data_IF_637479977777
#
_entry.id   IF_637479977777
#
_cell.length_a   1.000
_cell.length_b   1.000
_cell.length_c   1.000
_cell.angle_alpha   90.00
_cell.angle_beta   90.00
_cell.angle_gamma   90.00
#
_symmetry.space_group_name_H-M   'P 1'
#
loop_
_entity.id
_entity.type
_entity.pdbx_description
1 polymer ?
#
# COMPACT_ATOMS: atom_id res chain seq x y z
N UNK A 1 10.89 -6.04 -84.27
CA UNK A 1 9.98 -5.63 -82.79
C UNK A 1 9.33 -4.10 -82.92
N UNK A 2 7.94 -4.32 -83.70
CA UNK A 2 6.85 -3.12 -83.66
C UNK A 2 6.99 -2.50 -82.43
N UNK A 3 7.10 -0.67 -82.27
CA UNK A 3 7.17 0.23 -81.54
C UNK A 3 5.83 0.24 -80.86
N UNK A 4 4.24 -0.28 -80.90
CA UNK A 4 3.55 -0.98 -80.70
C UNK A 4 3.63 -1.85 -79.44
N UNK A 5 4.51 -3.11 -79.70
CA UNK A 5 4.15 -3.67 -78.17
C UNK A 5 5.23 -3.83 -77.73
N UNK A 6 6.09 -2.90 -77.89
CA UNK A 6 7.34 -1.96 -76.61
C UNK A 6 6.18 -1.44 -75.73
N UNK A 7 5.16 -0.76 -76.68
CA UNK A 7 4.50 0.35 -75.63
C UNK A 7 3.26 -0.05 -74.82
N UNK A 8 3.07 -1.31 -75.14
CA UNK A 8 1.75 -2.33 -75.01
C UNK A 8 2.33 -3.39 -73.51
N UNK A 9 3.27 -3.78 -73.85
CA UNK A 9 4.22 -4.55 -72.81
C UNK A 9 4.65 -2.76 -71.65
N UNK A 10 5.19 -2.00 -71.65
CA UNK A 10 5.22 -0.85 -71.18
C UNK A 10 3.76 -0.28 -70.41
N UNK A 11 2.74 -0.49 -70.85
CA UNK A 11 1.23 -0.29 -70.14
C UNK A 11 1.11 -0.83 -68.93
N UNK A 12 1.01 -3.05 -69.90
CA UNK A 12 1.01 -3.49 -68.77
C UNK A 12 1.99 -3.96 -67.99
N UNK A 13 3.11 -3.46 -67.71
CA UNK A 13 3.89 -3.39 -66.46
C UNK A 13 3.76 -1.91 -65.47
N UNK A 14 3.44 -1.43 -66.10
CA UNK A 14 3.08 -0.24 -65.16
C UNK A 14 1.88 -0.03 -64.64
N UNK A 15 1.25 -0.90 -65.07
CA UNK A 15 -0.18 -1.21 -64.52
C UNK A 15 -0.26 -2.33 -63.13
N UNK A 16 1.00 -3.35 -63.44
CA UNK A 16 1.17 -4.49 -62.76
C UNK A 16 2.38 -3.77 -61.50
N UNK A 17 2.49 -2.61 -61.74
CA UNK A 17 3.92 -2.09 -60.87
C UNK A 17 2.88 -1.35 -59.95
N UNK A 18 1.96 -0.51 -60.37
CA UNK A 18 0.79 0.30 -59.76
C UNK A 18 0.06 -0.54 -58.53
N UNK A 19 -0.30 -1.50 -58.99
CA UNK A 19 -1.15 -2.36 -58.46
C UNK A 19 0.11 -2.79 -57.27
N UNK A 20 1.11 -3.78 -57.62
CA UNK A 20 2.04 -3.76 -56.27
C UNK A 20 2.57 -2.91 -55.25
N UNK A 21 2.94 -1.85 -56.06
CA UNK A 21 3.08 -0.11 -54.68
C UNK A 21 1.40 -0.36 -54.28
N UNK A 22 0.55 -0.47 -54.16
CA UNK A 22 -0.80 -0.50 -53.58
C UNK A 22 -0.60 -1.59 -52.45
N UNK A 23 -0.14 -2.51 -53.21
CA UNK A 23 -0.14 -3.79 -51.97
C UNK A 23 0.77 -3.72 -50.99
N UNK A 24 2.02 -2.82 -51.28
CA UNK A 24 3.25 -3.09 -50.76
C UNK A 24 2.84 -1.87 -49.63
N UNK A 25 2.30 -0.72 -49.95
CA UNK A 25 1.67 0.36 -49.02
C UNK A 25 1.04 -0.28 -47.69
N UNK A 26 0.18 -0.57 -48.34
CA UNK A 26 -0.75 -1.76 -47.59
C UNK A 26 -0.55 -2.57 -46.30
N UNK A 27 0.76 -3.29 -46.86
CA UNK A 27 1.38 -4.22 -45.75
C UNK A 27 2.75 -3.89 -44.87
N UNK A 28 2.95 -2.18 -45.42
CA UNK A 28 3.78 -1.64 -44.42
C UNK A 28 3.07 -1.08 -43.52
N UNK A 29 1.98 -0.03 -43.75
CA UNK A 29 1.35 0.64 -42.71
C UNK A 29 1.14 -0.71 -41.77
N UNK A 30 0.39 -1.88 -42.19
CA UNK A 30 0.30 -2.88 -41.39
C UNK A 30 1.06 -3.13 -40.29
N UNK A 31 2.45 -3.61 -40.88
CA UNK A 31 3.96 -3.87 -40.16
C UNK A 31 4.62 -2.31 -39.28
N UNK A 32 3.82 -1.63 -39.55
CA UNK A 32 3.86 -0.08 -38.59
C UNK A 32 3.59 -0.10 -37.22
N UNK A 33 2.04 -0.33 -37.43
CA UNK A 33 1.47 -0.60 -36.54
C UNK A 33 1.42 -1.97 -35.27
N UNK A 34 1.87 -3.16 -36.07
CA UNK A 34 2.21 -4.16 -35.26
C UNK A 34 3.57 -3.76 -34.68
N UNK A 35 4.67 -2.97 -34.97
CA UNK A 35 6.13 -3.06 -34.25
C UNK A 35 5.50 -1.57 -33.33
N UNK A 36 4.59 -0.81 -33.53
CA UNK A 36 4.32 0.17 -32.37
C UNK A 36 3.84 -0.58 -31.37
N UNK A 37 2.71 -1.54 -31.66
CA UNK A 37 1.80 -2.34 -30.31
C UNK A 37 3.29 -3.27 -29.59
N UNK A 38 3.61 -3.72 -30.36
CA UNK A 38 5.32 -4.54 -29.84
C UNK A 38 6.62 -3.52 -28.89
N UNK A 39 6.23 -2.11 -29.36
CA UNK A 39 6.89 -1.48 -28.61
C UNK A 39 6.26 -0.74 -27.16
N UNK A 40 5.21 -0.65 -27.56
CA UNK A 40 4.17 -0.53 -26.22
C UNK A 40 3.92 -1.79 -25.36
N UNK A 41 3.83 -2.78 -25.65
CA UNK A 41 4.08 -4.03 -24.74
C UNK A 41 5.43 -4.20 -23.94
N UNK A 42 6.51 -3.74 -24.88
CA UNK A 42 7.53 -4.10 -24.18
C UNK A 42 7.94 -3.27 -23.16
N UNK A 43 7.52 -1.81 -23.37
CA UNK A 43 7.88 -0.41 -22.73
C UNK A 43 6.64 -1.01 -21.06
N UNK A 44 6.29 -1.64 -21.20
CA UNK A 44 4.95 -1.82 -20.13
C UNK A 44 5.33 -2.75 -19.50
N UNK A 45 5.96 -4.12 -19.99
CA UNK A 45 7.14 -4.94 -19.25
C UNK A 45 8.29 -4.35 -18.60
N UNK A 46 8.77 -3.60 -19.25
CA UNK A 46 10.21 -3.18 -18.57
C UNK A 46 9.70 -2.14 -17.21
N UNK A 47 8.50 -1.64 -17.40
CA UNK A 47 7.96 -0.89 -16.28
C UNK A 47 7.68 -1.76 -14.92
N UNK A 48 6.98 -3.00 -15.61
CA UNK A 48 6.42 -4.02 -14.86
C UNK A 48 7.91 -4.43 -14.34
N UNK A 49 8.85 -4.83 -14.68
CA UNK A 49 10.00 -5.63 -13.84
C UNK A 49 10.72 -4.33 -13.36
N UNK A 50 11.32 -3.13 -13.76
CA UNK A 50 11.75 -2.25 -12.66
C UNK A 50 10.73 -2.43 -11.50
N UNK A 51 9.47 -2.34 -11.82
CA UNK A 51 9.05 -1.97 -10.37
C UNK A 51 8.79 -3.29 -9.36
N UNK A 52 9.50 -4.23 -9.91
CA UNK A 52 9.21 -5.45 -9.40
C UNK A 52 10.95 -5.37 -8.49
N UNK A 53 11.86 -5.04 -9.12
CA UNK A 53 13.28 -5.12 -9.08
C UNK A 53 13.37 -4.09 -7.85
N UNK A 54 12.67 -2.65 -7.50
CA UNK A 54 12.41 -1.50 -6.84
C UNK A 54 12.12 -1.91 -5.86
N UNK A 55 10.78 -2.81 -5.57
CA UNK A 55 10.27 -3.45 -4.64
C UNK A 55 10.95 -4.41 -3.95
N UNK A 56 11.90 -5.28 -5.13
CA UNK A 56 12.89 -6.19 -3.98
C UNK A 56 14.36 -5.77 -3.53
N UNK A 57 14.86 -4.47 -4.19
CA UNK A 57 15.62 -3.35 -3.58
C UNK A 57 15.34 -2.80 -2.21
N UNK A 58 13.95 -2.30 -2.29
CA UNK A 58 13.62 -1.14 -1.27
C UNK A 58 13.39 -2.87 0.08
N UNK A 59 12.94 -3.71 -0.33
CA UNK A 59 13.04 -4.96 0.92
C UNK A 59 14.49 -5.17 1.88
N UNK A 60 15.62 -5.25 0.43
CA UNK A 60 17.39 -5.65 1.08
C UNK A 60 17.37 -4.53 1.84
N UNK A 61 16.79 -3.22 1.76
CA UNK A 61 17.37 -1.39 1.96
C UNK A 61 16.38 -1.38 3.86
N UNK A 62 15.75 -2.29 4.38
CA UNK A 62 14.90 -2.65 5.25
C UNK A 62 15.85 -2.04 6.35
N UNK A 63 15.97 -0.68 7.80
CA UNK A 63 17.26 -0.44 8.62
C UNK A 63 16.66 -1.52 9.20
N UNK A 64 17.94 -2.60 9.73
CA UNK A 64 17.98 -3.40 10.75
C UNK A 64 18.11 -2.77 11.82
N UNK A 65 16.96 -2.62 12.17
CA UNK A 65 16.95 -2.11 14.00
C UNK A 65 17.56 -3.17 15.25
N UNK A 66 18.48 -3.20 15.62
CA UNK A 66 19.03 -3.72 16.59
C UNK A 66 18.18 -3.43 17.66
N UNK A 67 16.95 -3.63 18.29
CA UNK A 67 16.13 -3.59 19.19
C UNK A 67 16.88 -4.83 20.63
N UNK A 68 17.47 -4.45 21.76
CA UNK A 68 17.50 -5.37 22.51
C UNK A 68 16.43 -5.91 23.12
N UNK A 69 17.44 -7.38 23.07
CA UNK A 69 15.93 -8.63 23.83
C UNK A 69 15.52 -8.12 25.20
N UNK A 70 14.26 -7.82 25.55
CA UNK A 70 13.73 -7.76 26.59
C UNK A 70 13.38 -9.03 27.47
N UNK A 71 14.02 -9.00 28.90
CA UNK A 71 13.67 -10.11 29.43
C UNK A 71 12.18 -10.27 29.89
N UNK A 72 12.11 -11.50 30.62
CA UNK A 72 10.56 -11.50 31.11
C UNK A 72 10.07 -10.57 32.08
N UNK A 73 11.15 -10.83 33.45
CA UNK A 73 11.31 -9.81 34.26
C UNK A 73 10.66 -8.64 34.01
N UNK A 74 11.51 -7.89 32.77
CA UNK A 74 11.30 -6.20 32.52
C UNK A 74 10.00 -6.27 31.39
N UNK A 75 9.36 -7.56 31.11
CA UNK A 75 8.10 -7.40 30.22
C UNK A 75 7.12 -7.30 31.39
N UNK A 76 7.19 -7.89 32.54
CA UNK A 76 6.13 -7.81 33.39
C UNK A 76 6.37 -6.47 34.35
N UNK A 77 7.58 -5.74 34.45
CA UNK A 77 7.35 -4.71 34.83
C UNK A 77 6.85 -3.26 33.94
N UNK A 78 7.12 -3.60 32.78
CA UNK A 78 6.44 -3.14 31.74
C UNK A 78 4.98 -2.86 31.51
N UNK A 79 4.34 -3.88 31.79
CA UNK A 79 3.32 -4.67 31.50
C UNK A 79 2.27 -3.98 33.29
N UNK A 80 3.02 -3.81 34.50
CA UNK A 80 2.59 -3.04 35.40
C UNK A 80 2.07 -1.98 35.61
N UNK A 81 3.34 -1.21 34.98
CA UNK A 81 3.42 -0.03 34.54
C UNK A 81 2.16 0.75 33.98
N UNK A 82 2.02 -0.17 33.12
CA UNK A 82 1.48 0.30 31.61
C UNK A 82 0.13 0.28 31.85
N UNK A 83 -0.55 -1.25 32.94
CA UNK A 83 -1.30 -1.45 33.56
C UNK A 83 -2.29 0.01 34.83
N UNK A 84 -0.88 0.27 35.20
CA UNK A 84 -1.77 1.17 36.58
C UNK A 84 -1.74 2.42 36.11
N UNK A 85 -1.15 2.78 34.54
CA UNK A 85 -1.23 4.26 34.26
C UNK A 85 -2.58 4.10 33.04
N UNK A 86 -3.04 2.95 32.46
CA UNK A 86 -4.20 3.04 31.88
C UNK A 86 -5.47 2.90 33.18
N UNK A 87 -5.52 2.36 34.01
CA UNK A 87 -6.49 2.15 35.29
C UNK A 87 -6.37 3.80 35.65
N UNK A 88 -5.35 4.86 36.30
CA UNK A 88 -5.50 6.02 36.26
C UNK A 88 -6.06 6.96 35.54
N UNK A 89 -6.24 6.66 33.99
CA UNK A 89 -6.64 7.51 33.30
C UNK A 89 -7.89 7.00 33.13
N UNK A 90 -8.56 6.01 33.12
CA UNK A 90 -10.08 5.25 33.19
C UNK A 90 -10.59 5.41 34.35
N UNK A 91 -10.13 6.04 35.16
CA UNK A 91 -10.27 6.29 36.68
C UNK A 91 -10.84 7.96 36.62
N UNK A 92 -10.30 8.68 36.14
CA UNK A 92 -10.25 9.81 36.23
C UNK A 92 -11.10 10.97 35.71
N UNK A 93 -11.64 11.65 37.11
CA UNK A 93 -12.77 12.36 36.32
C UNK A 93 -12.51 13.51 35.62
N UNK A 94 -11.14 14.27 35.50
CA UNK A 94 -10.87 15.07 34.17
C UNK A 94 -10.67 15.01 33.02
N UNK A 95 -11.83 13.77 32.44
CA UNK A 95 -11.55 13.17 30.81
C UNK A 95 -12.74 14.30 29.94
N UNK A 96 -12.31 14.41 28.89
CA UNK A 96 -13.38 15.65 28.30
C UNK A 96 -13.71 14.23 27.12
N UNK A 97 -14.95 14.36 26.52
CA UNK A 97 -15.41 13.87 25.80
C UNK A 97 -15.91 14.52 24.18
N UNK A 98 -16.21 14.59 23.41
CA UNK A 98 -16.21 15.17 22.05
C UNK A 98 -18.00 15.23 22.21
N UNK A 99 -18.50 13.91 22.71
CA UNK A 99 -19.91 14.00 22.75
C UNK A 99 -20.23 13.21 21.50
N UNK A 100 -19.10 12.95 20.16
CA UNK A 100 -19.79 12.18 19.17
C UNK A 100 -19.64 10.53 19.68
N UNK A 101 -20.54 9.75 18.84
CA UNK A 101 -20.77 9.18 18.42
C UNK A 101 -20.22 7.94 16.86
N UNK A 102 -19.17 7.63 16.44
CA UNK A 102 -19.15 7.20 15.05
C UNK A 102 -18.98 5.58 14.91
N UNK A 103 -19.74 4.97 14.43
CA UNK A 103 -20.34 3.75 14.58
C UNK A 103 -19.77 2.87 15.87
N UNK A 104 -20.69 3.51 16.89
CA UNK A 104 -20.35 3.15 18.17
C UNK A 104 -19.26 3.15 19.11
N UNK A 105 -18.43 3.77 18.39
CA UNK A 105 -17.10 4.56 19.09
C UNK A 105 -17.64 5.79 19.45
N UNK A 106 -17.33 6.25 20.76
CA UNK A 106 -17.12 6.81 21.81
C UNK A 106 -15.49 7.47 22.10
N UNK A 107 -15.16 8.85 21.89
CA UNK A 107 -14.09 9.14 22.44
C UNK A 107 -13.74 9.95 23.90
N UNK A 108 -12.43 9.96 24.61
CA UNK A 108 -12.60 10.42 25.49
C UNK A 108 -10.60 10.70 26.01
N UNK A 109 -10.50 12.17 26.11
CA UNK A 109 -8.98 12.39 25.72
C UNK A 109 -8.84 13.48 27.23
N UNK A 110 -7.38 13.73 27.67
CA UNK A 110 -6.93 14.44 28.93
C UNK A 110 -6.04 15.22 28.50
N UNK A 111 -5.65 16.40 28.66
CA UNK A 111 -5.08 16.97 28.45
C UNK A 111 -3.95 17.16 29.37
N UNK A 112 -2.34 16.65 29.96
CA UNK A 112 -1.53 16.95 31.11
C UNK A 112 -0.64 17.00 30.14
N UNK A 113 0.40 18.43 31.08
CA UNK A 113 1.49 18.68 30.76
C UNK A 113 2.38 18.57 28.90
N UNK A 114 1.01 19.32 28.59
CA UNK A 114 1.31 18.86 26.75
C UNK A 114 1.12 17.94 25.88
N UNK A 115 1.06 16.67 27.35
CA UNK A 115 0.46 15.39 26.51
C UNK A 115 -1.17 15.41 26.13
N UNK A 116 -1.52 14.59 25.57
CA UNK A 116 -2.64 14.47 25.30
C UNK A 116 -2.87 12.98 25.23
N UNK A 117 -3.40 11.95 26.05
CA UNK A 117 -4.17 10.91 26.66
C UNK A 117 -5.11 10.81 25.88
N UNK A 118 -5.43 10.12 24.93
CA UNK A 118 -6.77 9.47 24.18
C UNK A 118 -7.12 8.32 24.75
N UNK A 119 -8.31 7.51 24.55
CA UNK A 119 -9.39 6.56 24.48
C UNK A 119 -10.35 6.47 23.55
N UNK A 120 -10.50 5.11 23.19
CA UNK A 120 -12.06 4.66 22.34
C UNK A 120 -12.48 3.76 22.58
N UNK A 121 -13.65 4.17 23.09
CA UNK A 121 -14.35 2.76 23.18
C UNK A 121 -15.82 2.17 22.68
N UNK A 122 -16.02 1.22 22.71
CA UNK A 122 -16.70 0.73 22.14
C UNK A 122 -18.01 -0.38 22.72
N UNK A 123 -19.05 -0.52 22.62
CA UNK A 123 -19.84 -1.40 23.43
C UNK A 123 -20.20 -2.68 22.39
N UNK A 124 -20.17 -4.00 22.37
CA UNK A 124 -20.57 -4.97 22.07
C UNK A 124 -21.63 -5.69 22.86
N UNK A 125 -22.75 -5.92 22.41
CA UNK A 125 -24.10 -5.96 23.08
C UNK A 125 -24.19 -7.44 23.26
N UNK A 126 -23.86 -8.22 21.50
CA UNK A 126 -24.18 -9.76 21.76
C UNK A 126 -22.93 -10.19 21.60
N UNK A 127 -21.55 -9.54 22.59
CA UNK A 127 -20.42 -10.43 22.39
C UNK A 127 -19.74 -10.23 23.84
N UNK A 128 -19.42 -12.15 24.38
CA UNK A 128 -18.77 -11.76 26.08
C UNK A 128 -17.66 -10.93 25.52
N UNK A 129 -16.93 -10.49 26.59
CA UNK A 129 -15.73 -9.60 26.61
C UNK A 129 -14.67 -10.72 26.35
N UNK A 130 -14.17 -11.98 26.82
CA UNK A 130 -13.52 -12.98 26.08
C UNK A 130 -13.64 -13.29 24.94
N UNK A 131 -14.78 -13.64 23.95
CA UNK A 131 -14.47 -13.07 22.31
C UNK A 131 -14.03 -11.95 21.79
N UNK A 132 -14.45 -10.67 22.30
CA UNK A 132 -13.93 -10.10 21.86
C UNK A 132 -12.25 -9.41 21.94
N UNK A 133 -12.25 -9.54 23.34
CA UNK A 133 -10.62 -9.54 23.50
C UNK A 133 -9.52 -10.87 22.90
N UNK A 134 -10.38 -12.23 22.42
CA UNK A 134 -9.55 -12.74 21.74
C UNK A 134 -9.84 -12.44 19.77
N UNK A 135 -10.51 -11.98 19.66
CA UNK A 135 -10.40 -11.43 18.26
C UNK A 135 -9.68 -10.26 18.04
N UNK A 136 -9.68 -9.34 18.68
CA UNK A 136 -8.34 -8.29 19.10
C UNK A 136 -7.06 -8.72 19.17
N UNK A 137 -6.73 -9.24 19.88
CA UNK A 137 -5.47 -9.98 20.10
C UNK A 137 -5.11 -11.05 18.83
N UNK A 138 -6.38 -11.88 18.40
CA UNK A 138 -5.82 -12.30 17.27
C UNK A 138 -5.26 -11.47 15.77
N UNK A 139 -5.84 -10.69 16.25
CA UNK A 139 -5.93 -9.42 14.90
C UNK A 139 -4.43 -8.39 15.11
N UNK A 140 -3.97 -8.01 16.71
CA UNK A 140 -2.74 -7.34 16.90
C UNK A 140 -1.41 -8.73 16.71
N UNK A 141 -1.58 -9.89 16.75
CA UNK A 141 -0.41 -11.09 16.99
C UNK A 141 0.04 -10.97 15.73
N UNK A 142 -0.62 -10.75 14.78
CA UNK A 142 -0.15 -10.35 13.15
C UNK A 142 0.04 -9.28 12.55
N UNK A 143 1.26 -8.82 12.73
CA UNK A 143 1.87 -7.62 12.15
C UNK A 143 1.51 -6.97 10.37
N UNK A 144 1.19 -8.34 10.01
CA UNK A 144 0.60 -7.94 8.28
C UNK A 144 -1.34 -7.56 8.52
N UNK A 145 -1.76 -8.13 9.38
CA UNK A 145 -3.12 -7.88 9.59
C UNK A 145 -3.36 -6.65 10.62
N UNK A 146 -2.55 -6.45 11.83
CA UNK A 146 -2.24 -5.01 12.17
C UNK A 146 -2.32 -3.89 11.19
N UNK A 147 -1.15 -3.81 10.34
CA UNK A 147 -1.23 -2.90 9.52
C UNK A 147 -2.22 -2.55 8.30
N UNK A 148 -3.58 -3.55 8.61
CA UNK A 148 -4.66 -3.18 7.32
C UNK A 148 -5.75 -2.25 8.56
N UNK A 149 -5.20 -2.43 9.67
CA UNK A 149 -6.00 -1.28 10.39
C UNK A 149 -5.68 0.32 10.17
N UNK A 150 -4.59 0.41 9.60
CA UNK A 150 -4.12 1.57 8.82
C UNK A 150 -4.86 2.03 7.67
N UNK A 151 -5.49 4.00 7.99
CA UNK A 151 -5.94 4.02 6.66
C UNK A 151 -4.88 4.06 5.68
N UNK A 152 -5.65 3.34 4.34
CA UNK A 152 -4.94 3.65 3.34
C UNK A 152 -4.03 4.80 2.45
N UNK A 153 -4.38 6.06 3.52
CA UNK A 153 -2.91 7.07 3.63
C UNK A 153 -1.85 6.70 4.04
N UNK A 154 -1.91 5.81 4.61
CA UNK A 154 -0.79 5.41 5.95
C UNK A 154 -0.04 4.29 5.54
N UNK A 155 1.47 3.92 5.42
CA UNK A 155 1.90 2.52 4.87
C UNK A 155 2.12 2.22 6.77
N UNK A 156 1.50 0.96 6.90
CA UNK A 156 2.45 0.75 8.25
C UNK A 156 3.01 -0.60 8.26
N UNK A 157 4.32 -1.21 8.70
CA UNK A 157 5.00 -1.82 8.10
C UNK A 157 4.91 -2.46 9.53
N UNK A 158 4.68 -3.60 10.12
CA UNK A 158 5.31 -4.25 11.38
C UNK A 158 6.67 -5.04 11.47
N UNK A 159 7.38 -5.54 12.35
CA UNK A 159 8.11 -6.17 12.20
C UNK A 159 8.38 -6.90 13.23
N UNK A 160 8.26 -8.05 13.53
CA UNK A 160 8.38 -8.75 14.66
C UNK A 160 9.61 -8.99 15.58
N UNK A 161 10.40 -8.45 16.53
CA UNK A 161 11.56 -8.44 17.24
C UNK A 161 11.76 -9.44 17.43
N UNK A 162 10.72 -9.61 18.79
CA UNK A 162 11.11 -10.73 19.67
C UNK A 162 9.73 -11.27 20.62
N UNK A 163 9.42 -12.75 20.37
CA UNK A 163 8.43 -13.20 21.05
C UNK A 163 8.51 -13.85 22.76
N UNK A 164 7.98 -13.75 23.62
CA UNK A 164 8.43 -13.72 24.86
C UNK A 164 7.58 -15.15 25.10
N UNK A 165 6.49 -14.90 24.37
CA UNK A 165 5.40 -16.19 25.11
C UNK A 165 4.13 -16.08 23.97
N UNK A 166 3.32 -16.52 24.19
CA UNK A 166 1.82 -16.19 23.45
C UNK A 166 1.45 -15.33 23.21
N UNK A 167 1.30 -14.34 24.77
CA UNK A 167 0.62 -12.87 24.82
C UNK A 167 1.59 -11.83 25.08
N UNK A 168 2.54 -11.90 24.84
CA UNK A 168 3.87 -11.07 25.08
C UNK A 168 4.84 -11.07 23.57
N UNK A 169 4.42 -10.08 22.89
CA UNK A 169 5.45 -9.84 21.56
C UNK A 169 5.75 -8.34 21.35
N UNK A 170 7.05 -8.65 21.11
CA UNK A 170 7.68 -7.32 20.94
C UNK A 170 7.70 -6.87 19.24
N UNK A 171 7.14 -5.81 18.42
CA UNK A 171 7.34 -5.43 17.17
C UNK A 171 7.97 -3.70 17.25
N UNK A 172 8.69 -3.78 16.19
CA UNK A 172 9.33 -2.42 15.59
C UNK A 172 8.32 -2.07 14.78
N UNK A 173 7.70 -1.32 14.50
CA UNK A 173 6.82 -0.59 12.99
C UNK A 173 7.78 0.32 12.49
N UNK A 174 7.30 0.82 11.28
CA UNK A 174 7.58 2.03 10.99
C UNK A 174 5.98 2.59 10.29
N UNK A 175 5.90 4.26 9.98
CA UNK A 175 4.37 4.57 9.58
C UNK A 175 4.95 5.76 8.89
N UNK A 176 4.76 5.41 7.37
CA UNK A 176 4.82 6.50 6.05
C UNK A 176 3.77 6.85 5.85
N UNK A 177 3.52 7.91 6.01
CA UNK A 177 2.24 8.66 5.60
C UNK A 177 2.56 9.09 4.12
N UNK A 178 1.76 8.15 2.84
CA UNK A 178 1.76 8.30 1.65
C UNK A 178 2.13 9.85 1.48
N UNK A 179 2.51 10.24 0.28
CA UNK A 179 2.80 11.22 -0.21
C UNK A 179 1.23 11.82 -1.08
N UNK A 180 0.09 12.14 -0.91
CA UNK A 180 -0.93 12.88 -1.21
C UNK A 180 -0.18 14.10 -2.29
N UNK A 181 0.06 13.48 -3.64
CA UNK A 181 -0.18 14.47 -4.83
C UNK A 181 -0.73 15.96 -4.01
N UNK A 182 -0.04 16.79 -3.84
CA UNK A 182 -0.38 18.49 -3.22
C UNK A 182 -0.52 18.96 -5.12
N UNK A 183 -2.01 18.68 -5.53
CA UNK A 183 -2.40 18.85 -7.20
C UNK A 183 -3.46 19.30 -6.58
N UNK A 184 -4.18 20.28 -6.13
CA UNK A 184 -5.08 21.11 -6.54
C UNK A 184 -5.14 22.17 -5.53
N UNK A 185 -4.85 22.96 -5.29
CA UNK A 185 -5.50 24.52 -4.43
C UNK A 185 -5.32 25.52 -5.63
N UNK A 186 -5.72 25.64 -6.92
CA UNK A 186 -5.51 26.82 -7.59
C UNK A 186 -6.95 27.26 -6.83
N UNK A 187 -6.78 28.41 -6.17
CA UNK A 187 -8.20 29.18 -5.77
C UNK A 187 -8.73 30.02 -7.33
N UNK A 188 -10.03 30.02 -7.28
CA UNK A 188 -10.64 31.00 -8.27
C UNK A 188 -10.96 32.01 -7.30
#
# INVERSE_FOLDING_TARGET
MEIRDAFVELAMTSKALRLENKRLQVTKTEKEKTESELAHLYIAQCKKAEHIQERMMAKKQKPTIHVRNITSTECTEIMSETYERINVFRESTESFTSGMSVFGWRDCYRYENKDIDFSLTKTYRHHSMESVSGMVWNLFRHGATFAQLYPKSVTATFNEVQRLDDNNLLYFHTLEMGQQASSSCVRE
#
